data_IF_359366178637
#
_entry.id   IF_359366178637
#
_cell.length_a   1.000
_cell.length_b   1.000
_cell.length_c   1.000
_cell.angle_alpha   90.00
_cell.angle_beta   90.00
_cell.angle_gamma   90.00
#
_symmetry.space_group_name_H-M   'P 1'
#
loop_
_entity.id
_entity.type
_entity.pdbx_description
1 polymer ?
#
# COMPACT_ATOMS: atom_id res chain seq x y z
N UNK A 1 -4.59 -9.38 13.31
CA UNK A 1 -5.06 -10.07 11.78
C UNK A 1 -3.77 -9.32 10.85
N UNK A 2 -2.31 -8.66 10.96
CA UNK A 2 -1.42 -7.91 9.95
C UNK A 2 -1.27 -9.08 9.36
N UNK A 3 -0.61 -9.70 9.94
CA UNK A 3 0.49 -10.86 9.46
C UNK A 3 -0.14 -11.66 7.86
N UNK A 4 -1.07 -12.26 8.04
CA UNK A 4 -1.06 -12.56 7.07
C UNK A 4 -1.93 -12.37 5.89
N UNK A 5 -2.62 -10.65 5.90
CA UNK A 5 -2.39 -9.37 4.90
C UNK A 5 -1.27 -8.75 4.52
N UNK A 6 -0.24 -8.57 5.15
CA UNK A 6 0.87 -7.86 4.96
C UNK A 6 1.77 -8.82 3.92
N UNK A 7 1.46 -10.03 3.91
CA UNK A 7 2.13 -11.10 3.44
C UNK A 7 1.13 -11.39 2.01
N UNK A 8 -0.02 -11.25 1.88
CA UNK A 8 -0.53 -11.70 0.70
C UNK A 8 -0.26 -10.08 -0.31
N UNK A 9 -0.45 -8.68 0.64
CA UNK A 9 0.15 -7.79 -0.17
C UNK A 9 1.47 -7.50 -0.84
N UNK A 10 2.19 -8.18 0.09
CA UNK A 10 3.52 -8.30 -0.84
C UNK A 10 3.58 -9.25 -1.92
N UNK A 11 3.06 -10.11 -2.00
CA UNK A 11 2.50 -11.21 -2.78
C UNK A 11 2.37 -10.32 -4.27
N UNK A 12 0.82 -9.23 -3.98
CA UNK A 12 0.39 -8.58 -4.85
C UNK A 12 1.38 -7.59 -5.46
N UNK A 13 2.32 -7.00 -4.89
CA UNK A 13 3.64 -6.03 -5.34
C UNK A 13 4.70 -7.18 -5.54
N UNK A 14 4.29 -8.22 -6.35
CA UNK A 14 5.55 -9.06 -6.73
C UNK A 14 6.75 -9.19 -5.78
N UNK A 15 6.76 -8.82 -4.65
CA UNK A 15 8.04 -8.27 -3.87
C UNK A 15 8.11 -9.73 -2.76
N UNK A 16 9.36 -10.62 -2.35
CA UNK A 16 9.46 -11.15 -1.75
C UNK A 16 8.52 -11.15 -0.28
N UNK A 17 8.01 -11.94 0.20
CA UNK A 17 6.75 -12.16 1.34
C UNK A 17 7.74 -11.89 2.73
N UNK A 18 8.70 -12.09 2.76
CA UNK A 18 9.50 -11.86 3.98
C UNK A 18 9.48 -9.97 4.16
N UNK A 19 9.44 -9.05 2.88
CA UNK A 19 9.48 -7.65 3.39
C UNK A 19 8.57 -7.70 3.83
N UNK A 20 6.70 -7.96 3.54
CA UNK A 20 5.79 -8.12 4.41
C UNK A 20 5.60 -8.10 5.52
N UNK A 21 6.50 -9.13 6.22
CA UNK A 21 6.49 -9.26 7.43
C UNK A 21 7.40 -8.37 7.96
N UNK A 22 7.98 -7.36 7.64
CA UNK A 22 9.02 -6.46 7.98
C UNK A 22 8.68 -5.53 7.93
N UNK A 23 7.54 -4.86 7.01
CA UNK A 23 6.39 -3.71 7.05
C UNK A 23 5.54 -3.97 8.40
N UNK A 24 4.71 -5.07 8.43
CA UNK A 24 3.77 -5.36 9.69
C UNK A 24 4.63 -5.40 10.37
N UNK A 25 5.66 -5.21 11.00
CA UNK A 25 6.43 -5.31 12.47
C UNK A 25 6.66 -3.81 12.45
N UNK A 26 7.50 -3.26 11.32
CA UNK A 26 7.97 -1.97 11.74
C UNK A 26 7.18 -0.61 11.62
N UNK A 27 5.90 -0.71 10.68
CA UNK A 27 5.05 0.19 10.87
C UNK A 27 3.97 0.59 12.19
N UNK A 28 3.60 -0.38 12.91
CA UNK A 28 3.22 -0.17 14.33
C UNK A 28 4.16 0.26 15.27
N UNK A 29 5.57 -0.29 15.03
CA UNK A 29 6.40 0.40 15.80
C UNK A 29 6.78 1.47 15.97
N UNK A 30 7.01 2.49 14.44
CA UNK A 30 7.44 3.66 13.83
C UNK A 30 6.05 4.61 14.95
N UNK A 31 4.90 4.10 14.46
CA UNK A 31 3.71 4.78 15.01
C UNK A 31 3.21 4.43 16.58
N UNK A 32 3.69 3.59 17.05
CA UNK A 32 3.75 4.08 18.84
C UNK A 32 4.81 5.02 19.27
N UNK A 33 5.64 4.83 18.46
CA UNK A 33 7.12 5.83 18.99
C UNK A 33 6.68 7.42 18.74
N UNK A 34 6.07 7.93 17.42
CA UNK A 34 5.47 8.87 16.98
C UNK A 34 4.11 9.25 16.74
N UNK A 35 3.41 8.63 17.16
CA UNK A 35 1.91 8.42 17.13
C UNK A 35 1.29 8.87 18.39
N UNK A 36 0.59 10.10 18.04
CA UNK A 36 -0.49 11.05 19.30
C UNK A 36 -1.72 10.47 19.65
N UNK A 37 -2.09 9.37 18.91
CA UNK A 37 -3.67 8.60 18.99
C UNK A 37 -3.43 7.52 19.48
N UNK A 38 -3.86 6.69 20.27
CA UNK A 38 -3.88 5.59 20.59
C UNK A 38 -4.51 4.40 20.13
N UNK A 39 -5.89 5.11 19.11
CA UNK A 39 -6.82 4.19 18.79
C UNK A 39 -6.57 4.15 17.21
N UNK A 40 -5.89 4.91 16.34
CA UNK A 40 -5.65 4.83 15.51
C UNK A 40 -4.81 3.59 15.02
N UNK A 41 -4.82 2.88 14.32
CA UNK A 41 -3.74 1.35 13.82
C UNK A 41 -3.15 1.96 12.38
N UNK A 42 -2.09 2.00 12.38
CA UNK A 42 -1.38 2.05 11.05
C UNK A 42 -0.81 1.15 10.42
N UNK A 43 -1.25 1.06 9.00
CA UNK A 43 -1.34 -0.20 8.42
C UNK A 43 -1.02 0.00 6.81
N UNK A 44 -0.31 -1.37 6.03
CA UNK A 44 -0.17 -1.11 4.50
C UNK A 44 -1.56 -1.49 4.06
N UNK A 45 -2.32 -0.50 3.30
CA UNK A 45 -3.44 -0.40 2.80
C UNK A 45 -3.43 -1.63 1.30
N UNK A 46 -4.42 -2.05 0.46
CA UNK A 46 -4.38 -2.78 -0.11
C UNK A 46 -4.20 -1.68 -1.85
N UNK A 47 -5.07 -0.72 -1.41
CA UNK A 47 -4.97 0.50 -2.90
C UNK A 47 -3.42 0.48 -3.26
N UNK A 48 -3.08 1.08 -2.07
CA UNK A 48 -1.40 1.61 -2.36
C UNK A 48 -0.53 0.65 -2.92
N UNK A 49 -0.93 -1.07 -2.58
CA UNK A 49 0.10 -2.18 -2.48
C UNK A 49 -0.09 -2.12 -4.13
N UNK A 50 -1.44 -2.49 -4.53
CA UNK A 50 -1.79 -2.61 -5.55
C UNK A 50 -1.25 -1.71 -7.13
N UNK A 51 -1.54 -0.28 -6.76
CA UNK A 51 -0.41 0.90 -7.92
C UNK A 51 0.99 0.55 -7.53
N UNK A 52 1.84 0.16 -6.24
CA UNK A 52 2.83 -0.20 -6.50
C UNK A 52 3.01 -1.49 -7.40
N UNK A 53 2.56 -2.40 -7.38
CA UNK A 53 2.36 -3.64 -7.70
C UNK A 53 2.41 -3.14 -9.36
N UNK A 54 2.12 -2.45 -9.63
CA UNK A 54 1.53 -2.14 -11.74
C UNK A 54 2.84 -1.10 -12.03
N UNK A 55 3.83 -0.37 -10.96
CA UNK A 55 5.13 0.05 -10.87
C UNK A 55 6.11 -0.64 -11.32
N UNK A 56 5.96 -1.79 -10.50
CA UNK A 56 7.10 -2.76 -9.98
C UNK A 56 7.05 -3.79 -11.06
N UNK A 57 5.64 -3.79 -11.74
CA UNK A 57 5.70 -5.12 -12.71
C UNK A 57 6.41 -4.46 -14.24
N UNK A 58 7.00 -3.47 -14.25
CA UNK A 58 7.79 -3.66 -15.91
C UNK A 58 9.62 -3.81 -15.29
N UNK A 59 9.72 -4.12 -13.95
CA UNK A 59 10.77 -4.84 -13.74
C UNK A 59 11.37 -5.82 -13.41
N UNK A 60 11.88 -6.08 -14.21
CA UNK A 60 12.28 -7.93 -14.58
C UNK A 60 13.25 -8.54 -13.39
N UNK A 61 14.60 -7.54 -12.95
CA UNK A 61 15.63 -7.94 -11.84
C UNK A 61 14.73 -7.53 -10.51
N UNK A 62 14.65 -8.78 -9.47
CA UNK A 62 14.42 -8.67 -7.94
C UNK A 62 15.15 -8.19 -7.88
N UNK A 63 16.65 -7.54 -7.40
CA UNK A 63 17.51 -7.06 -6.70
C UNK A 63 16.99 -5.57 -7.37
N UNK A 64 16.53 -4.73 -8.58
CA UNK A 64 16.15 -3.75 -8.57
C UNK A 64 14.45 -2.93 -8.40
N UNK A 65 13.65 -3.98 -8.47
CA UNK A 65 12.41 -4.21 -7.85
C UNK A 65 12.65 -3.97 -6.35
N UNK A 66 13.21 -5.04 -5.66
CA UNK A 66 13.24 -4.02 -4.26
C UNK A 66 13.71 -2.99 -3.93
N UNK A 67 14.84 -2.69 -4.71
CA UNK A 67 15.07 -0.91 -4.69
C UNK A 67 14.51 -0.03 -4.71
N UNK A 68 13.97 -0.44 -5.80
CA UNK A 68 12.69 0.62 -6.31
C UNK A 68 11.51 1.00 -5.44
N UNK A 69 11.07 -0.23 -4.76
CA UNK A 69 9.53 -0.30 -3.60
C UNK A 69 10.67 0.09 -2.54
N UNK A 70 12.12 0.57 -2.03
CA UNK A 70 12.48 1.29 -1.17
C UNK A 70 12.31 2.53 -1.42
N UNK A 71 12.79 2.64 -2.41
CA UNK A 71 13.03 4.44 -3.19
C UNK A 71 11.94 4.74 -2.68
N UNK A 72 10.92 4.10 -3.40
CA UNK A 72 9.30 4.81 -3.45
C UNK A 72 9.24 4.67 -2.02
N UNK A 73 8.81 4.07 -1.22
CA UNK A 73 8.56 4.24 0.33
C UNK A 73 9.25 5.60 0.97
N UNK A 74 10.84 5.40 0.84
CA UNK A 74 11.27 6.63 1.21
C UNK A 74 11.09 8.04 0.76
N UNK A 75 10.73 7.86 -0.72
CA UNK A 75 10.43 9.18 -1.23
C UNK A 75 9.24 9.95 -0.59
N UNK A 76 8.09 9.17 -0.71
CA UNK A 76 6.89 9.20 -0.41
C UNK A 76 7.01 9.78 1.29
N UNK A 77 7.61 8.80 2.31
CA UNK A 77 7.94 9.29 3.30
C UNK A 77 8.07 10.60 3.66
N UNK A 78 9.76 11.58 2.97
CA UNK A 78 9.86 12.36 2.87
C UNK A 78 9.05 13.69 2.68
N UNK A 79 8.13 12.90 1.18
CA UNK A 79 7.07 14.09 0.93
C UNK A 79 6.32 14.28 1.94
N UNK A 80 5.69 13.30 2.71
CA UNK A 80 4.97 13.30 4.10
C UNK A 80 5.49 13.79 4.88
N UNK A 81 6.63 13.98 5.22
CA UNK A 81 7.52 15.05 6.05
C UNK A 81 8.18 16.40 5.88
N UNK A 82 7.69 16.94 4.25
CA UNK A 82 7.48 17.78 3.94
C UNK A 82 6.56 18.52 4.37
N UNK A 83 5.28 17.94 3.62
CA UNK A 83 3.80 18.68 3.82
C UNK A 83 3.43 18.64 5.19
N UNK A 84 4.15 17.90 6.02
CA UNK A 84 3.87 18.15 7.73
C UNK A 84 4.91 18.87 7.96
N UNK A 85 6.50 19.56 7.59
CA UNK A 85 6.91 20.55 7.94
C UNK A 85 6.27 21.95 7.24
N UNK A 86 5.65 21.87 6.61
CA UNK A 86 5.10 22.71 5.90
C UNK A 86 3.40 23.11 6.49
N UNK A 87 3.44 22.50 7.57
CA UNK A 87 1.83 22.44 7.80
C UNK A 87 0.53 22.01 6.75
N UNK A 88 0.73 21.92 5.71
CA UNK A 88 -0.14 21.37 4.51
C UNK A 88 -1.50 21.00 5.35
N UNK A 89 -1.56 19.91 6.23
CA UNK A 89 -2.55 19.29 6.88
C UNK A 89 -3.87 20.88 7.13
N UNK A 90 -3.67 21.62 7.37
CA UNK A 90 -4.33 22.87 7.22
C UNK A 90 -5.33 22.88 6.18
N UNK A 91 -4.59 22.93 4.79
CA UNK A 91 -5.33 22.80 3.84
C UNK A 91 -6.32 21.78 3.63
N UNK A 92 -5.64 20.65 4.40
CA UNK A 92 -6.51 19.20 3.95
C UNK A 92 -8.00 19.70 4.61
N UNK A 93 -8.46 20.72 5.63
CA UNK A 93 -9.15 20.43 6.78
C UNK A 93 -10.45 21.66 5.70
N UNK A 94 -9.29 22.12 4.24
CA UNK A 94 -9.92 22.76 3.40
C UNK A 94 -11.69 21.91 2.75
N UNK A 95 -11.20 20.73 2.99
CA UNK A 95 -11.83 19.80 1.81
C UNK A 95 -13.39 19.66 2.07
N UNK A 96 -14.06 19.96 1.62
CA UNK A 96 -15.79 20.00 1.85
C UNK A 96 -16.21 18.45 2.21
N UNK A 97 -16.85 18.52 3.20
CA UNK A 97 -17.43 17.48 4.08
C UNK A 97 -17.72 16.12 2.72
N UNK A 98 -18.70 16.69 1.56
CA UNK A 98 -19.14 16.12 0.50
C UNK A 98 -18.16 15.89 -0.43
N UNK A 99 -17.22 16.39 -0.33
CA UNK A 99 -15.79 15.48 -1.09
C UNK A 99 -15.05 14.75 -0.19
N UNK A 100 -14.70 14.79 1.02
CA UNK A 100 -13.91 13.46 1.71
C UNK A 100 -15.43 12.48 1.44
N UNK A 101 -16.61 12.31 1.72
CA UNK A 101 -17.52 11.61 1.36
C UNK A 101 -17.62 10.85 0.04
N UNK A 102 -17.17 11.60 -1.05
CA UNK A 102 -17.34 10.90 -2.35
C UNK A 102 -15.59 10.19 -2.54
N UNK A 103 -14.72 11.00 -1.69
CA UNK A 103 -13.51 9.98 -1.66
C UNK A 103 -13.33 8.91 -0.76
N UNK A 104 -13.81 8.79 0.22
CA UNK A 104 -14.49 8.00 0.84
C UNK A 104 -15.01 6.29 0.37
N UNK A 105 -16.61 7.33 -0.32
CA UNK A 105 -17.70 5.78 -0.83
C UNK A 105 -17.10 5.07 -2.20
N UNK A 106 -15.60 5.91 -2.97
CA UNK A 106 -14.66 5.76 -3.79
C UNK A 106 -14.27 4.47 -4.02
N UNK A 107 -13.44 5.08 -2.86
CA UNK A 107 -12.30 4.22 -1.94
C UNK A 107 -12.81 2.48 -2.16
N UNK A 108 -13.70 2.79 -1.10
CA UNK A 108 -14.80 1.47 -0.50
C UNK A 108 -14.99 0.69 -1.98
N UNK A 109 -15.50 1.12 -3.47
CA UNK A 109 -16.31 0.78 -4.29
C UNK A 109 -14.84 0.04 -5.01
N UNK A 110 -13.29 1.13 -4.74
CA UNK A 110 -12.41 0.52 -5.66
C UNK A 110 -11.84 -0.46 -4.38
N UNK A 111 -11.91 -0.90 -3.20
CA UNK A 111 -11.54 -2.33 -2.46
C UNK A 111 -12.61 -2.81 -2.76
N UNK A 112 -13.83 -3.14 -3.00
CA UNK A 112 -14.54 -3.97 -2.94
C UNK A 112 -14.63 -4.87 -4.72
N UNK A 113 -14.51 -4.32 -5.52
CA UNK A 113 -13.69 -4.44 -6.86
C UNK A 113 -12.67 -4.57 -6.84
N UNK A 114 -11.46 -4.71 -5.82
CA UNK A 114 -10.28 -5.32 -6.23
C UNK A 114 -10.24 -6.49 -5.08
N UNK A 115 -11.31 -6.60 -4.29
CA UNK A 115 -11.39 -7.75 -3.90
C UNK A 115 -12.42 -8.55 -4.23
N UNK A 116 -13.20 -8.56 -4.79
CA UNK A 116 -14.08 -9.20 -5.57
C UNK A 116 -13.44 -9.90 -7.30
N UNK A 117 -12.39 -9.39 -7.80
CA UNK A 117 -11.63 -10.19 -8.85
C UNK A 117 -10.52 -11.19 -8.46
N UNK A 118 -10.69 -11.37 -6.62
CA UNK A 118 -10.16 -12.30 -5.89
C UNK A 118 -11.12 -13.13 -5.79
N UNK A 119 -12.45 -12.71 -5.01
CA UNK A 119 -13.55 -13.65 -4.70
C UNK A 119 -14.12 -14.54 -6.06
N UNK A 120 -13.67 -13.92 -7.29
CA UNK A 120 -14.35 -14.76 -8.34
C UNK A 120 -13.25 -15.22 -8.79
N UNK A 121 -12.39 -15.99 -7.96
CA UNK A 121 -11.42 -16.89 -8.68
C UNK A 121 -10.97 -17.15 -9.54
N UNK A 122 -10.93 -15.74 -10.68
CA UNK A 122 -10.24 -15.73 -11.91
C UNK A 122 -9.14 -14.99 -11.66
N UNK A 123 -8.04 -15.88 -11.29
CA UNK A 123 -7.19 -16.04 -11.12
C UNK A 123 -6.51 -15.79 -13.27
N UNK A 124 -5.89 -14.53 -13.39
CA UNK A 124 -5.84 -14.52 -14.93
C UNK A 124 -5.52 -16.02 -15.44
N UNK A 125 -5.76 -16.65 -16.32
CA UNK A 125 -5.24 -16.96 -16.92
C UNK A 125 -3.96 -16.76 -18.02
N UNK A 126 -3.34 -16.17 -17.49
CA UNK A 126 -2.24 -15.37 -18.54
C UNK A 126 -1.10 -15.83 -17.88
N UNK A 127 -0.35 -16.37 -17.93
CA UNK A 127 1.35 -17.43 -17.81
C UNK A 127 1.50 -18.13 -17.01
N UNK A 128 1.11 -19.13 -17.33
CA UNK A 128 1.90 -20.37 -16.56
C UNK A 128 1.50 -21.88 -17.64
N UNK A 129 2.53 -21.36 -19.19
CA UNK A 129 2.30 -22.22 -20.14
C UNK A 129 3.88 -22.14 -20.81
N UNK A 130 4.67 -21.86 -20.19
CA UNK A 130 6.05 -22.38 -20.90
C UNK A 130 6.98 -22.83 -20.06
N UNK A 131 6.39 -24.48 -19.53
CA UNK A 131 7.85 -25.55 -19.66
C UNK A 131 8.58 -25.90 -20.70
N UNK A 132 9.30 -25.45 -21.29
CA UNK A 132 10.60 -25.76 -21.81
C UNK A 132 11.86 -24.38 -22.58
#
# INVERSE_FOLDING_TARGET
MLIPQEVSLSTIMNVPAHHGLYTAATAPLVYAVFGSSTVLSVSSGSEVSLLVGTILEDIDDENERVATGIMMAFLSGCILLIVRILNLSQLADFFSRPVMGGFVSAGGILIMLSQFSNALGIKSLTTSAVPT
#
